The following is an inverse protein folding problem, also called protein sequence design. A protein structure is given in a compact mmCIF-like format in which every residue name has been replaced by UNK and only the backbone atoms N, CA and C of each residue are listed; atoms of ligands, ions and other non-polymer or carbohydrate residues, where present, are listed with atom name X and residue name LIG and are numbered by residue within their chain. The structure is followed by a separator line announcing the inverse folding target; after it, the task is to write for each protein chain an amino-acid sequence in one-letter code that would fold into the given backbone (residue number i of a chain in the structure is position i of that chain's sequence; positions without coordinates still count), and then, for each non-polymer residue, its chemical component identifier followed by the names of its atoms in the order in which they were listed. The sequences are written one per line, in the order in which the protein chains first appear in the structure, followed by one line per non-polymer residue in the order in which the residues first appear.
data_IF_555473500606
#
_entry.id   IF_555473500606
#
_cell.length_a   1.000
_cell.length_b   1.000
_cell.length_c   1.000
_cell.angle_alpha   90.00
_cell.angle_beta   90.00
_cell.angle_gamma   90.00
#
_symmetry.space_group_name_H-M   'P 1'
#
loop_
_entity.id
_entity.type
_entity.pdbx_description
1 polymer ?
#
# COMPACT_ATOMS: atom_id res chain seq x y z
N UNK A 1 -4.07 16.13 44.62
CA UNK A 1 -4.36 15.94 43.44
C UNK A 1 -2.76 14.83 43.16
N UNK A 2 -2.98 13.60 42.97
CA UNK A 2 -1.84 13.01 42.52
C UNK A 2 -1.80 13.08 41.42
N UNK A 3 -0.56 13.01 40.64
CA UNK A 3 -0.48 12.49 39.08
C UNK A 3 -0.12 10.92 39.55
N UNK A 4 -1.03 10.30 38.34
CA UNK A 4 -0.58 8.58 38.12
C UNK A 4 1.00 8.90 37.06
N UNK A 5 1.78 8.20 37.71
CA UNK A 5 3.09 8.31 36.89
C UNK A 5 2.65 7.53 35.35
N UNK A 6 2.96 8.10 34.53
CA UNK A 6 2.54 7.66 32.68
C UNK A 6 3.73 6.21 33.04
N UNK A 7 2.36 5.34 33.06
CA UNK A 7 3.68 3.65 32.82
C UNK A 7 3.93 3.69 31.56
N UNK A 8 5.06 3.64 31.33
CA UNK A 8 6.22 3.31 30.53
C UNK A 8 5.53 1.93 29.53
N UNK A 9 5.01 2.77 27.98
CA UNK A 9 3.84 1.53 27.52
C UNK A 9 5.10 0.12 27.26
N UNK A 10 4.53 -1.08 27.44
CA UNK A 10 5.27 -1.76 27.20
C UNK A 10 6.09 -1.97 25.11
N UNK A 11 7.11 -1.87 25.24
CA UNK A 11 8.32 -2.13 24.20
C UNK A 11 7.59 -2.90 23.26
N UNK A 12 6.31 -2.93 22.83
CA UNK A 12 5.61 -4.07 21.78
C UNK A 12 4.39 -2.20 21.13
N UNK A 13 4.20 -1.44 21.90
CA UNK A 13 3.16 -0.51 21.56
C UNK A 13 3.77 0.44 20.10
N UNK A 14 4.79 0.58 20.29
CA UNK A 14 5.96 1.64 19.65
C UNK A 14 6.02 0.59 18.20
N UNK A 15 6.65 -0.62 18.31
CA UNK A 15 6.41 -1.31 17.25
C UNK A 15 5.28 -1.56 16.05
N UNK A 16 4.15 -2.06 17.25
CA UNK A 16 2.75 -2.04 16.51
C UNK A 16 2.28 -0.97 16.18
N UNK A 17 2.53 0.24 16.08
CA UNK A 17 2.11 1.40 16.03
C UNK A 17 3.41 2.01 14.83
N UNK A 18 4.64 1.75 14.72
CA UNK A 18 5.26 2.02 13.42
C UNK A 18 4.71 1.07 12.72
N UNK A 19 4.50 -0.36 12.98
CA UNK A 19 4.08 -1.13 11.78
C UNK A 19 2.60 -1.00 10.75
N UNK A 20 1.69 0.15 11.95
CA UNK A 20 0.80 0.44 11.35
C UNK A 20 0.61 1.77 10.58
N UNK A 21 2.08 2.14 10.87
CA UNK A 21 2.18 3.71 9.95
C UNK A 21 2.62 2.82 8.22
N UNK A 22 3.91 2.22 8.71
CA UNK A 22 4.09 1.35 7.56
C UNK A 22 3.27 0.75 6.56
N UNK A 23 2.19 0.21 6.56
CA UNK A 23 1.37 0.07 6.35
C UNK A 23 0.01 1.54 5.64
N UNK A 24 -0.51 1.99 6.47
CA UNK A 24 -1.02 3.27 5.54
C UNK A 24 0.13 4.13 4.82
N UNK A 25 1.30 3.88 4.70
CA UNK A 25 2.02 4.44 3.97
C UNK A 25 2.79 3.92 3.13
N UNK A 26 2.62 2.35 2.56
CA UNK A 26 2.80 1.25 1.56
C UNK A 26 1.27 1.31 0.92
N UNK A 27 -0.42 0.99 1.38
CA UNK A 27 -1.22 1.62 0.78
C UNK A 27 -1.08 2.96 -0.15
N UNK A 28 -0.65 3.89 0.25
CA UNK A 28 -0.69 4.81 -0.26
C UNK A 28 0.20 4.81 -1.83
N UNK A 29 1.68 4.94 -1.12
CA UNK A 29 2.27 4.66 -2.40
C UNK A 29 1.95 3.66 -3.38
N UNK A 30 1.42 2.43 -3.25
CA UNK A 30 1.55 1.51 -4.22
C UNK A 30 0.39 2.08 -5.13
N UNK A 31 -0.70 2.26 -4.40
CA UNK A 31 -1.88 3.34 -5.03
C UNK A 31 -1.68 4.55 -6.18
N UNK A 32 -0.48 4.84 -5.65
CA UNK A 32 0.48 5.78 -6.31
C UNK A 32 1.03 5.32 -7.68
N UNK A 33 1.91 4.00 -7.01
CA UNK A 33 2.63 3.39 -8.44
C UNK A 33 1.67 2.73 -9.76
N UNK A 34 0.49 2.59 -8.95
CA UNK A 34 -0.34 1.38 -9.94
C UNK A 34 -1.02 2.10 -11.26
N UNK A 35 -1.57 3.63 -10.13
CA UNK A 35 -2.30 4.50 -11.00
C UNK A 35 -1.08 5.54 -11.89
N UNK A 36 -0.13 5.48 -11.64
CA UNK A 36 1.23 6.05 -12.32
C UNK A 36 1.38 4.68 -13.95
N UNK A 37 1.30 4.06 -13.22
CA UNK A 37 1.38 2.96 -14.76
C UNK A 37 0.55 2.93 -15.07
N UNK A 38 -0.55 2.90 -15.00
CA UNK A 38 -2.41 2.71 -15.98
C UNK A 38 -1.95 4.37 -16.47
N UNK A 39 -2.11 5.21 -16.00
CA UNK A 39 -1.85 6.73 -16.87
C UNK A 39 -0.67 6.21 -18.21
N UNK A 40 0.72 6.04 -17.54
CA UNK A 40 1.79 5.38 -18.92
C UNK A 40 1.03 4.79 -19.78
N UNK A 41 0.32 3.79 -19.22
CA UNK A 41 -0.27 2.66 -20.20
C UNK A 41 -1.28 3.52 -21.23
N UNK A 42 -2.06 4.09 -20.59
CA UNK A 42 -3.08 4.66 -21.10
C UNK A 42 -2.49 5.83 -22.54
N UNK A 43 -1.48 6.57 -22.34
CA UNK A 43 -1.14 7.72 -22.77
C UNK A 43 0.33 6.75 -24.23
N UNK A 44 0.65 5.27 -23.97
CA UNK A 44 1.22 4.74 -24.92
C UNK A 44 -0.37 4.15 -25.79
N UNK A 45 -1.21 3.72 -25.06
CA UNK A 45 -2.58 3.37 -25.92
C UNK A 45 -3.09 4.55 -26.84
N UNK A 46 -3.04 5.53 -26.38
CA UNK A 46 -3.78 6.44 -26.87
C UNK A 46 -2.35 7.51 -28.18
N UNK A 47 -1.56 7.00 -27.78
CA UNK A 47 -0.41 7.40 -28.94
C UNK A 47 -0.45 6.30 -30.04
N UNK A 48 -0.49 4.69 -29.95
CA UNK A 48 -0.71 4.12 -31.04
C UNK A 48 -1.58 3.74 -31.40
N UNK A 49 -2.96 4.27 -31.09
CA UNK A 49 -4.40 4.47 -31.44
C UNK A 49 -4.47 5.35 -32.86
N UNK A 50 -3.72 6.72 -32.49
CA UNK A 50 -3.54 8.32 -33.03
C UNK A 50 -2.06 7.84 -34.35
N UNK A 51 -1.16 6.73 -33.81
CA UNK A 51 -0.40 6.20 -34.74
C UNK A 51 -1.53 5.37 -35.86
N UNK A 52 -2.08 4.47 -35.77
CA UNK A 52 -2.71 3.47 -36.52
C UNK A 52 -3.92 4.40 -37.11
N UNK A 53 -4.83 5.19 -36.65
CA UNK A 53 -5.23 6.03 -37.32
C UNK A 53 -5.01 6.34 -38.87
N UNK A 54 -3.21 6.37 -38.87
CA UNK A 54 -2.60 6.90 -40.24
C UNK A 54 -2.10 5.65 -40.82
N UNK A 55 -2.68 5.50 -42.01
CA UNK A 55 -2.71 3.96 -42.57
C UNK A 55 -1.00 3.51 -43.00
N UNK A 56 0.05 4.59 -43.08
CA UNK A 56 1.09 4.30 -43.52
C UNK A 56 2.14 3.85 -42.90
N UNK A 57 2.12 2.92 -41.32
CA UNK A 57 2.71 2.26 -40.46
C UNK A 57 3.03 0.91 -40.57
N UNK A 58 3.94 0.86 -41.29
CA UNK A 58 5.24 -0.49 -40.74
C UNK A 58 4.76 -1.38 -39.41
N UNK A 59 4.48 -2.56 -39.99
CA UNK A 59 3.92 -3.87 -38.60
C UNK A 59 4.87 -3.88 -37.93
N UNK A 60 6.41 -3.56 -37.70
CA UNK A 60 7.22 -3.65 -37.43
C UNK A 60 7.41 -2.52 -36.06
N UNK A 61 7.00 -1.24 -36.66
CA UNK A 61 6.56 0.00 -35.01
C UNK A 61 5.30 -0.24 -34.68
N UNK A 62 4.44 -0.87 -35.04
CA UNK A 62 3.47 -1.26 -34.35
C UNK A 62 3.51 -2.09 -33.20
N UNK A 63 4.50 -3.73 -33.69
CA UNK A 63 5.08 -4.65 -32.65
C UNK A 63 5.49 -3.99 -31.68
N UNK A 64 6.78 -3.54 -32.01
CA UNK A 64 7.63 -2.57 -31.29
C UNK A 64 6.98 -1.89 -29.86
N UNK A 65 5.85 -1.12 -30.43
CA UNK A 65 4.67 -0.02 -29.15
C UNK A 65 3.80 -1.05 -28.39
N UNK A 66 3.39 -2.03 -29.02
CA UNK A 66 3.31 -3.08 -28.00
C UNK A 66 3.88 -3.63 -27.62
N UNK A 67 5.33 -4.33 -27.27
CA UNK A 67 6.16 -4.53 -26.92
C UNK A 67 6.35 -3.44 -25.65
N UNK A 68 6.71 -2.06 -25.94
CA UNK A 68 6.88 -1.34 -24.81
C UNK A 68 5.82 -1.17 -24.28
N UNK A 69 4.51 -0.74 -24.26
CA UNK A 69 3.38 -1.20 -23.40
C UNK A 69 3.15 -2.29 -22.71
N UNK A 70 3.89 -3.41 -22.84
CA UNK A 70 3.82 -4.55 -22.37
C UNK A 70 4.85 -5.08 -21.74
N UNK A 71 6.28 -3.95 -21.95
CA UNK A 71 7.70 -3.97 -20.90
C UNK A 71 7.48 -3.24 -19.47
N UNK A 72 6.04 -1.76 -20.09
CA UNK A 72 6.02 -1.15 -18.77
C UNK A 72 4.98 -1.26 -17.90
N UNK A 73 4.25 -2.09 -18.50
CA UNK A 73 3.32 -3.23 -17.40
C UNK A 73 3.92 -3.92 -16.49
N UNK A 74 4.67 -4.39 -17.23
CA UNK A 74 5.32 -5.90 -16.52
C UNK A 74 7.02 -4.92 -15.70
N UNK A 75 7.48 -3.92 -16.10
CA UNK A 75 8.13 -3.33 -14.66
C UNK A 75 7.46 -2.83 -13.73
N UNK A 76 6.08 -2.25 -14.11
CA UNK A 76 5.56 -1.58 -13.15
C UNK A 76 5.08 -2.40 -12.26
N UNK A 77 4.70 -3.54 -12.23
CA UNK A 77 3.65 -4.66 -12.04
C UNK A 77 5.12 -5.35 -10.77
N UNK A 78 6.19 -5.35 -11.56
CA UNK A 78 7.69 -6.06 -10.43
C UNK A 78 8.24 -5.11 -9.82
N UNK A 79 7.92 -3.67 -9.93
CA UNK A 79 8.54 -2.63 -9.08
C UNK A 79 6.99 -2.47 -7.62
N UNK A 80 6.20 -2.89 -8.10
CA UNK A 80 4.74 -2.69 -7.44
C UNK A 80 4.76 -4.23 -6.25
N UNK A 81 5.48 -5.11 -6.92
CA UNK A 81 5.62 -6.58 -6.21
C UNK A 81 6.84 -6.87 -5.50
N UNK A 82 7.99 -5.93 -5.32
CA UNK A 82 9.07 -6.71 -4.75
C UNK A 82 10.03 -5.00 -4.56
N UNK A 83 9.91 -4.05 -4.57
CA UNK A 83 10.27 -2.58 -4.01
C UNK A 83 9.18 -2.49 -3.33
N UNK A 84 8.01 -3.00 -2.87
CA UNK A 84 7.18 -2.33 -2.19
C UNK A 84 6.35 -3.40 -1.18
N UNK A 85 7.15 -4.69 -0.37
CA UNK A 85 6.81 -5.38 0.43
C UNK A 85 5.33 -5.07 1.46
N UNK A 86 5.35 -6.05 1.10
CA UNK A 86 3.62 -5.70 2.24
C UNK A 86 3.74 -5.48 3.53
N UNK A 87 3.97 -4.88 4.63
CA UNK A 87 3.61 -4.70 5.41
C UNK A 87 3.42 -5.92 6.46
N UNK A 88 3.83 -6.89 7.33
CA UNK A 88 3.18 -7.97 8.28
C UNK A 88 2.33 -6.84 8.87
N UNK A 89 1.06 -7.30 8.35
CA UNK A 89 -0.50 -7.04 9.65
C UNK A 89 -0.74 -8.63 10.37
N UNK A 90 0.69 -8.13 11.39
CA UNK A 90 0.04 -9.26 12.37
C UNK A 90 0.50 -8.89 13.69
N UNK A 91 -0.45 -9.36 14.70
CA UNK A 91 -0.19 -9.04 16.09
C UNK A 91 1.51 -9.40 16.69
N UNK A 92 1.93 -8.22 17.16
CA UNK A 92 3.59 -8.98 17.63
C UNK A 92 3.34 -9.79 18.70
N UNK A 93 2.13 -9.47 19.80
CA UNK A 93 1.72 -10.15 21.04
C UNK A 93 1.31 -11.35 20.59
N UNK A 94 0.09 -11.78 20.35
CA UNK A 94 -0.84 -13.21 19.57
C UNK A 94 -0.83 -13.37 18.52
N UNK A 95 -0.12 -13.28 17.70
CA UNK A 95 0.07 -13.40 16.32
C UNK A 95 -1.12 -13.18 15.51
N UNK A 96 -2.09 -12.61 15.58
CA UNK A 96 -3.33 -12.80 14.93
C UNK A 96 -3.28 -11.91 13.88
N UNK A 97 -3.80 -12.11 12.26
CA UNK A 97 -3.70 -11.92 11.30
C UNK A 97 -4.81 -10.76 11.30
N UNK A 98 -4.49 -9.06 11.12
CA UNK A 98 -5.46 -8.55 11.06
C UNK A 98 -6.52 -8.37 10.22
N UNK A 99 -5.93 -8.72 9.05
CA UNK A 99 -6.31 -8.66 7.29
C UNK A 99 -7.39 -10.05 7.69
N UNK A 100 -7.22 -11.25 8.08
CA UNK A 100 -8.19 -12.22 7.82
C UNK A 100 -9.44 -11.55 9.32
N UNK A 101 -8.96 -10.96 10.24
CA UNK A 101 -9.76 -10.35 10.84
C UNK A 101 -10.45 -9.15 10.83
N UNK A 102 -10.28 -8.59 9.84
CA UNK A 102 -10.84 -7.52 8.95
C UNK A 102 -11.59 -7.73 7.92
N UNK A 103 -11.91 -8.67 7.48
CA UNK A 103 -12.18 -9.52 6.34
C UNK A 103 -11.83 -8.85 5.27
N UNK A 104 -10.22 -9.02 5.16
CA UNK A 104 -9.29 -8.17 4.04
C UNK A 104 -9.60 -7.00 3.85
N UNK A 105 -10.53 -5.73 4.66
CA UNK A 105 -10.21 -4.55 4.68
C UNK A 105 -9.23 -3.87 5.26
N UNK A 106 -8.16 -3.29 5.06
CA UNK A 106 -7.30 -2.62 5.34
C UNK A 106 -7.72 -1.19 6.20
N UNK A 107 -9.00 -0.68 5.93
CA UNK A 107 -8.83 0.79 6.17
C UNK A 107 -10.08 0.23 7.62
N UNK A 108 -10.75 -0.83 7.75
CA UNK A 108 -11.00 -1.48 9.23
C UNK A 108 -9.52 -1.59 10.04
N UNK A 109 -8.96 -2.70 9.77
CA UNK A 109 -7.75 -2.71 10.79
C UNK A 109 -7.25 -1.69 11.47
N UNK A 110 -6.89 -0.83 10.36
CA UNK A 110 -5.74 0.30 10.61
C UNK A 110 -6.60 1.33 11.92
N UNK A 111 -8.01 1.70 11.72
CA UNK A 111 -8.60 2.59 12.70
C UNK A 111 -9.06 1.81 13.88
N UNK A 112 -8.72 0.53 14.25
CA UNK A 112 -8.79 0.17 15.55
C UNK A 112 -7.54 0.63 16.46
N UNK A 113 -8.47 0.96 17.61
CA UNK A 113 -7.55 1.04 18.86
C UNK A 113 -6.68 -0.09 19.23
N UNK A 114 -6.70 -0.95 19.64
CA UNK A 114 -6.39 -2.31 20.26
C UNK A 114 -7.02 -3.46 19.51
N UNK A 115 -5.73 -4.39 19.75
CA UNK A 115 -5.86 -5.77 19.09
C UNK A 115 -7.46 -6.20 19.41
N UNK A 116 -8.19 -7.07 18.72
CA UNK A 116 -9.56 -7.57 19.08
C UNK A 116 -9.36 -9.13 19.82
N UNK A 117 -8.41 -9.80 19.32
CA UNK A 117 -7.90 -11.23 19.90
C UNK A 117 -6.91 -10.54 21.44
N UNK A 118 -6.33 -10.04 22.10
CA UNK A 118 -5.13 -9.71 22.53
C UNK A 118 -5.42 -8.25 23.47
N UNK A 119 -6.37 -7.90 23.18
CA UNK A 119 -6.36 -6.07 23.85
C UNK A 119 -5.02 -4.83 23.70
N UNK A 120 -4.35 -5.58 22.96
CA UNK A 120 -2.76 -4.72 22.82
C UNK A 120 -3.12 -3.48 22.17
N UNK A 121 -2.41 -2.05 22.33
CA UNK A 121 -3.03 -1.05 22.05
C UNK A 121 -2.16 -0.73 20.79
N UNK A 122 -3.16 -0.13 19.36
CA UNK A 122 -2.43 -0.41 18.38
C UNK A 122 -2.18 1.50 17.87
N UNK A 123 -2.93 2.57 18.74
CA UNK A 123 -2.88 4.13 18.11
C UNK A 123 -2.12 4.59 19.30
N UNK A 124 -1.74 5.37 18.99
CA UNK A 124 -0.69 6.36 20.10
C UNK A 124 -1.97 7.42 19.91
N UNK A 125 -2.38 7.37 21.59
CA UNK A 125 -3.38 8.11 22.16
C UNK A 125 -2.66 9.48 22.04
N UNK A 126 -2.86 10.50 21.18
CA UNK A 126 -2.73 11.95 21.01
C UNK A 126 -3.86 12.04 22.25
N UNK A 127 -3.52 11.77 23.29
CA UNK A 127 -3.73 13.23 24.08
C UNK A 127 -3.99 14.45 24.14
N UNK A 128 -4.50 15.36 23.19
CA UNK A 128 -4.44 16.45 22.71
C UNK A 128 -4.59 17.36 24.08
N UNK A 129 -3.61 18.27 24.29
CA UNK A 129 -3.14 19.17 25.22
C UNK A 129 -4.89 20.17 25.46
N UNK A 130 -5.70 20.12 26.63
CA UNK A 130 -6.70 20.78 26.64
C UNK A 130 -6.89 22.49 25.91
#
# INVERSE_FOLDING_TARGET
MKTNPLEPGPPFADGVVARKRAALCHGQRSRRVVSACLLAAGVVGVAVWGLQSREDLDESRLSLAWGLAAATFCIGAIIGRFLLPKPDARCPRCGCDWNVESDNDPDTWTQWQHCPRCGLPMREDHEQPG
#
